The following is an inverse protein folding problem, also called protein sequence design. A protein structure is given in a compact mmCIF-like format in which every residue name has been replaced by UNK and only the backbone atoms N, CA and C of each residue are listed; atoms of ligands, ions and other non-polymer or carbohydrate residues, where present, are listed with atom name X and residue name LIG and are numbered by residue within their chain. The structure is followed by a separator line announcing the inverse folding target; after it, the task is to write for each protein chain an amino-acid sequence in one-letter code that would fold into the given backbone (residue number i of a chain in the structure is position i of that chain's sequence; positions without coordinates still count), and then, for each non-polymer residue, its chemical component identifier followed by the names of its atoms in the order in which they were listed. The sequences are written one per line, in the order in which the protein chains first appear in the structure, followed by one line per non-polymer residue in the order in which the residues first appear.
data_IF_391153225559
#
_entry.id   IF_391153225559
#
_cell.length_a   1.000
_cell.length_b   1.000
_cell.length_c   1.000
_cell.angle_alpha   90.00
_cell.angle_beta   90.00
_cell.angle_gamma   90.00
#
_symmetry.space_group_name_H-M   'P 1'
#
loop_
_entity.id
_entity.type
_entity.pdbx_description
1 polymer ?
#
# COMPACT_ATOMS: atom_id res chain seq x y z
N UNK A 1 5.24 2.71 25.65
CA UNK A 1 4.64 2.86 24.79
C UNK A 1 5.00 1.98 23.16
N UNK A 2 3.47 2.18 22.54
CA UNK A 2 3.85 1.18 21.37
C UNK A 2 4.84 1.36 20.77
N UNK A 3 5.34 0.75 20.13
CA UNK A 3 6.49 0.84 18.98
C UNK A 3 6.54 0.58 17.45
N UNK A 4 4.75 1.11 17.38
CA UNK A 4 4.11 0.89 16.32
C UNK A 4 4.53 2.37 15.12
N UNK A 5 4.74 1.69 13.97
CA UNK A 5 4.80 3.39 13.39
C UNK A 5 3.39 3.67 13.02
N UNK A 6 2.18 2.86 12.75
CA UNK A 6 1.07 3.47 12.18
C UNK A 6 0.48 2.12 12.99
N UNK A 7 -0.40 3.33 13.56
CA UNK A 7 -1.68 3.11 14.89
C UNK A 7 -2.52 3.14 14.28
N UNK A 8 -4.09 2.53 14.08
CA UNK A 8 -5.54 3.00 14.00
C UNK A 8 -5.97 2.55 15.31
N UNK A 9 -6.88 3.24 15.82
CA UNK A 9 -7.80 3.35 17.22
C UNK A 9 -9.14 3.48 16.83
N UNK A 10 -9.59 2.26 17.04
CA UNK A 10 -11.66 2.51 17.18
C UNK A 10 -11.89 3.57 15.79
N UNK A 11 -11.44 3.29 14.54
CA UNK A 11 -11.55 3.59 13.59
C UNK A 11 -12.69 3.18 13.15
N UNK A 12 -13.78 4.29 12.41
CA UNK A 12 -15.27 3.67 12.09
C UNK A 12 -15.70 4.89 11.13
N UNK A 13 -15.77 3.95 10.21
CA UNK A 13 -16.33 5.15 8.79
C UNK A 13 -17.25 4.47 8.38
N UNK A 14 -18.45 5.87 8.23
CA UNK A 14 -19.88 6.02 7.75
C UNK A 14 -20.01 6.66 6.38
N UNK A 15 -20.74 6.38 5.47
CA UNK A 15 -21.39 6.95 4.62
C UNK A 15 -23.06 7.11 4.20
N UNK A 16 -23.51 8.17 4.69
CA UNK A 16 -24.70 8.12 4.78
C UNK A 16 -25.08 7.11 6.37
N UNK A 17 -26.58 5.84 5.66
CA UNK A 17 -26.53 5.30 6.55
C UNK A 17 -26.11 3.88 7.22
N UNK A 18 -24.74 3.54 5.98
CA UNK A 18 -24.09 2.35 5.80
C UNK A 18 -22.66 2.69 6.53
N UNK A 19 -22.24 1.73 7.41
CA UNK A 19 -21.22 1.76 8.17
C UNK A 19 -20.30 0.51 7.88
N UNK A 20 -19.34 1.45 6.80
CA UNK A 20 -18.73 0.40 6.20
C UNK A 20 -17.32 0.09 6.41
N UNK A 21 -17.10 0.70 7.93
CA UNK A 21 -15.77 0.27 8.91
C UNK A 21 -16.35 0.67 10.37
N UNK A 22 -16.16 -0.54 11.29
CA UNK A 22 -16.66 -0.22 12.89
C UNK A 22 -15.37 -0.32 13.40
N UNK A 23 -14.59 0.38 14.88
CA UNK A 23 -13.73 0.08 15.69
C UNK A 23 -13.15 -0.48 15.07
N UNK A 24 -12.34 -0.05 13.90
CA UNK A 24 -11.20 -0.70 13.54
C UNK A 24 -9.68 -0.55 13.77
N UNK A 25 -9.23 -1.39 14.21
CA UNK A 25 -7.71 -1.40 15.48
C UNK A 25 -7.03 -2.02 14.57
N UNK A 26 -5.59 -1.07 14.27
CA UNK A 26 -4.32 -1.93 13.15
C UNK A 26 -3.54 -1.00 14.54
N UNK A 27 -2.39 -1.79 14.71
CA UNK A 27 -1.08 -1.34 15.29
C UNK A 27 -0.05 -2.14 13.88
N UNK A 28 0.64 -1.23 12.84
CA UNK A 28 1.81 -1.74 12.23
C UNK A 28 3.78 -1.72 12.75
N UNK A 29 4.02 -2.56 13.00
CA UNK A 29 5.56 -2.02 13.74
C UNK A 29 6.61 -1.54 12.68
N UNK A 30 7.82 -1.48 12.93
CA UNK A 30 8.88 -1.17 12.03
C UNK A 30 9.01 -2.39 11.67
N UNK A 31 8.96 -2.33 10.02
CA UNK A 31 9.37 -3.72 9.12
C UNK A 31 8.74 -4.95 9.58
N UNK A 32 7.58 -4.77 10.09
CA UNK A 32 6.63 -5.74 9.71
C UNK A 32 6.15 -5.84 8.88
N UNK A 33 5.36 -6.59 8.43
CA UNK A 33 4.56 -7.10 6.82
C UNK A 33 3.22 -7.84 7.35
N UNK A 34 2.13 -6.71 7.21
CA UNK A 34 1.17 -7.31 7.60
C UNK A 34 -0.02 -7.33 6.68
N UNK A 35 -0.51 -8.73 6.29
CA UNK A 35 -2.00 -8.61 5.63
C UNK A 35 -2.95 -8.16 5.71
N UNK A 36 -4.20 -7.60 5.13
CA UNK A 36 -5.16 -7.07 5.32
C UNK A 36 -6.32 -7.70 4.53
N UNK A 37 -6.88 -8.76 5.32
CA UNK A 37 -7.15 -9.80 4.21
C UNK A 37 -9.30 -9.56 4.94
N UNK A 38 -10.23 -10.44 4.04
CA UNK A 38 -11.58 -10.88 3.98
C UNK A 38 -12.28 -10.75 2.84
N UNK A 39 -13.70 -11.01 2.46
CA UNK A 39 -14.29 -11.21 1.37
C UNK A 39 -14.21 -9.79 0.77
N UNK A 40 -15.13 -10.04 -0.45
CA UNK A 40 -15.44 -8.48 -0.74
C UNK A 40 -16.55 -7.59 -0.20
N UNK A 41 -16.26 -6.68 -0.20
CA UNK A 41 -17.16 -6.02 0.59
C UNK A 41 -16.62 -5.63 2.09
N UNK A 42 -15.91 -6.20 2.38
CA UNK A 42 -15.35 -6.53 3.90
C UNK A 42 -14.83 -4.95 4.92
N UNK A 43 -14.79 -4.18 3.76
CA UNK A 43 -13.90 -2.96 4.32
C UNK A 43 -12.51 -2.44 4.29
N UNK A 44 -12.28 -3.45 2.96
CA UNK A 44 -10.73 -3.47 3.14
C UNK A 44 -10.03 -1.99 2.45
N UNK A 45 -10.31 -1.48 1.39
CA UNK A 45 -10.20 -0.47 0.80
C UNK A 45 -10.67 0.72 1.44
N UNK A 46 -12.10 0.80 2.21
CA UNK A 46 -12.21 1.78 3.56
C UNK A 46 -11.22 2.00 4.19
N UNK A 47 -10.79 1.02 5.16
CA UNK A 47 -9.70 1.30 5.78
C UNK A 47 -8.17 1.35 5.37
N UNK A 48 -7.83 0.53 4.11
CA UNK A 48 -6.77 1.66 3.64
C UNK A 48 -7.13 3.44 3.20
N UNK A 49 -8.36 3.27 2.80
CA UNK A 49 -8.18 4.53 2.40
C UNK A 49 -8.59 5.62 3.98
N UNK A 50 -8.86 5.28 4.71
CA UNK A 50 -9.13 5.80 5.75
C UNK A 50 -7.04 6.09 6.57
N UNK A 51 -6.60 5.23 6.68
CA UNK A 51 -4.80 5.35 6.99
C UNK A 51 -4.51 6.03 5.83
N UNK A 52 -4.37 6.39 4.23
CA UNK A 52 -3.60 7.26 3.67
C UNK A 52 -4.40 8.29 3.42
N UNK A 53 -5.51 8.90 4.56
CA UNK A 53 -5.94 10.33 4.13
C UNK A 53 -7.14 10.66 3.53
N UNK A 54 -7.46 9.33 2.43
CA UNK A 54 -8.38 9.99 1.26
C UNK A 54 -9.76 10.13 1.73
N UNK A 55 -10.00 9.06 3.12
CA UNK A 55 -10.90 9.55 3.88
C UNK A 55 -10.75 10.06 5.36
N UNK A 56 -11.21 11.04 5.82
CA UNK A 56 -11.27 11.24 7.35
C UNK A 56 -12.24 10.49 8.03
N UNK A 57 -11.87 10.10 9.42
CA UNK A 57 -12.18 8.66 9.85
C UNK A 57 -13.88 9.32 10.57
N UNK A 58 -14.66 8.83 10.39
CA UNK A 58 -15.99 9.63 11.15
C UNK A 58 -15.56 9.44 13.04
N UNK A 59 -15.25 8.24 13.37
CA UNK A 59 -14.72 8.37 14.75
C UNK A 59 -13.21 7.69 14.76
N UNK A 60 -12.49 8.01 15.97
CA UNK A 60 -11.64 7.48 16.01
C UNK A 60 -10.61 7.90 15.86
N UNK A 61 -9.45 7.09 15.26
CA UNK A 61 -7.97 8.31 15.37
C UNK A 61 -6.71 7.47 14.40
N UNK A 62 -6.06 8.24 13.41
CA UNK A 62 -5.23 7.18 13.07
C UNK A 62 -3.73 8.11 13.33
N UNK A 63 -2.55 7.27 14.15
CA UNK A 63 -1.45 7.78 13.86
C UNK A 63 -0.43 7.32 13.54
N UNK A 64 0.83 8.40 12.90
CA UNK A 64 1.70 7.85 12.49
C UNK A 64 3.04 8.25 13.00
N UNK A 65 3.99 7.49 13.64
CA UNK A 65 5.11 7.41 14.47
C UNK A 65 4.78 8.43 15.92
N UNK A 66 3.49 8.41 16.41
CA UNK A 66 2.69 8.83 17.35
C UNK A 66 2.13 9.99 16.95
N UNK A 67 2.01 10.64 15.80
CA UNK A 67 1.39 12.65 15.49
C UNK A 67 0.65 11.62 14.41
N UNK A 68 -1.06 12.62 15.32
CA UNK A 68 -2.37 12.49 14.91
C UNK A 68 -2.44 12.77 13.02
N UNK A 69 -2.91 12.19 12.27
CA UNK A 69 -3.17 12.37 10.85
C UNK A 69 -4.67 12.45 10.28
N UNK A 70 -5.38 12.32 10.87
CA UNK A 70 -6.60 12.71 10.83
C UNK A 70 -7.45 13.86 10.41
N UNK A 71 -8.09 14.02 9.58
CA UNK A 71 -7.78 15.36 8.24
C UNK A 71 -7.01 16.00 7.47
N UNK A 72 -5.58 15.31 7.50
CA UNK A 72 -4.79 15.40 6.77
C UNK A 72 -5.02 15.38 5.46
N UNK A 73 -4.81 15.59 4.45
CA UNK A 73 -4.94 15.26 3.26
C UNK A 73 -3.97 14.13 2.42
N UNK A 74 -4.02 13.69 1.56
CA UNK A 74 -3.25 12.48 1.20
C UNK A 74 -2.00 12.68 0.95
N UNK A 75 -1.76 13.78 0.49
CA UNK A 75 -0.23 14.23 0.56
C UNK A 75 0.46 14.67 1.48
N UNK A 76 -0.08 15.28 2.61
CA UNK A 76 -0.04 15.53 3.70
C UNK A 76 0.38 14.34 4.32
N UNK A 77 -0.53 13.49 4.34
CA UNK A 77 0.04 12.00 4.83
C UNK A 77 1.14 11.27 4.18
N UNK A 78 1.07 11.41 2.85
CA UNK A 78 2.86 11.33 2.16
C UNK A 78 3.89 11.58 2.95
N UNK A 79 3.77 12.69 3.06
CA UNK A 79 4.74 13.69 3.79
C UNK A 79 5.36 13.31 4.96
N UNK A 80 4.27 13.02 6.06
CA UNK A 80 4.38 12.47 6.98
C UNK A 80 5.40 10.95 6.86
N UNK A 81 4.69 10.21 5.87
CA UNK A 81 5.86 8.68 5.42
C UNK A 81 4.59 7.89 5.19
N UNK A 82 3.32 7.41 5.23
CA UNK A 82 2.64 6.39 4.34
C UNK A 82 2.37 6.97 2.63
N UNK A 83 2.81 5.87 1.70
CA UNK A 83 3.05 5.96 0.87
C UNK A 83 1.86 4.75 0.18
N UNK A 84 1.29 4.95 -0.99
CA UNK A 84 0.41 3.63 -1.32
C UNK A 84 0.48 3.90 -2.62
N UNK A 85 0.43 2.40 -3.13
CA UNK A 85 0.10 2.23 -4.34
C UNK A 85 -1.79 2.01 -4.82
N UNK A 86 -2.20 1.87 -5.75
CA UNK A 86 -3.52 2.24 -6.08
C UNK A 86 -3.63 0.12 -6.86
N UNK A 87 -5.12 0.19 -6.62
CA UNK A 87 -5.74 -1.61 -7.31
C UNK A 87 -5.22 -1.41 -9.04
N UNK A 88 -5.78 0.04 -9.36
CA UNK A 88 -5.59 0.28 -10.92
C UNK A 88 -4.30 1.17 -10.85
N UNK A 89 -3.20 1.03 -11.91
CA UNK A 89 -2.04 1.39 -12.14
C UNK A 89 -2.26 2.98 -12.31
N UNK A 90 -0.94 3.68 -11.36
CA UNK A 90 -1.06 5.20 -11.60
C UNK A 90 0.12 5.53 -11.75
N UNK A 91 0.41 5.73 -13.38
CA UNK A 91 1.79 6.27 -13.64
C UNK A 91 1.56 7.19 -14.72
N UNK A 92 2.43 8.64 -14.90
CA UNK A 92 2.55 9.33 -15.42
C UNK A 92 2.87 8.23 -17.03
N UNK A 93 1.83 7.89 -18.23
CA UNK A 93 2.28 6.73 -18.72
C UNK A 93 2.84 7.66 -19.86
N UNK A 94 2.76 8.77 -19.92
CA UNK A 94 4.28 9.19 -21.12
C UNK A 94 5.34 9.74 -20.52
N UNK A 95 5.31 10.15 -19.64
CA UNK A 95 6.80 10.34 -19.27
C UNK A 95 8.06 8.92 -19.21
N UNK A 96 8.99 8.60 -18.73
CA UNK A 96 9.92 7.31 -18.21
C UNK A 96 9.74 7.29 -17.32
N UNK A 97 10.28 5.95 -17.23
CA UNK A 97 10.55 5.57 -15.74
C UNK A 97 11.34 6.32 -14.46
N UNK A 98 12.36 6.36 -14.98
CA UNK A 98 12.87 7.50 -14.34
C UNK A 98 12.37 8.66 -13.67
N UNK A 99 11.92 9.38 -14.66
CA UNK A 99 10.96 10.34 -14.37
C UNK A 99 9.23 10.69 -13.34
N UNK A 100 8.74 9.12 -13.38
CA UNK A 100 8.24 8.94 -12.66
C UNK A 100 8.32 8.91 -11.26
N UNK A 101 9.71 8.30 -11.59
CA UNK A 101 10.20 7.90 -9.79
C UNK A 101 10.83 9.15 -9.37
N UNK A 102 11.59 9.98 -9.81
CA UNK A 102 12.32 11.35 -9.81
C UNK A 102 11.23 12.44 -9.26
N UNK A 103 9.84 12.11 -9.65
CA UNK A 103 8.60 13.26 -9.34
C UNK A 103 8.05 13.19 -7.95
N UNK A 104 8.36 11.31 -7.28
CA UNK A 104 7.99 10.94 -5.85
C UNK A 104 9.33 12.31 -4.97
N UNK A 105 10.31 11.61 -5.53
CA UNK A 105 11.90 12.29 -5.02
C UNK A 105 11.35 13.70 -4.52
N UNK A 106 10.86 14.42 -5.37
CA UNK A 106 10.59 15.86 -5.07
C UNK A 106 9.56 16.45 -4.19
N UNK A 107 8.70 15.16 -3.64
CA UNK A 107 7.93 15.28 -2.21
C UNK A 107 8.63 15.01 -1.10
N UNK A 108 9.54 14.79 -1.17
CA UNK A 108 11.04 15.09 0.41
C UNK A 108 11.76 16.24 0.14
N UNK A 109 12.01 16.51 -1.16
CA UNK A 109 12.94 17.59 -1.46
C UNK A 109 12.57 19.29 -0.88
N UNK A 110 12.96 19.58 -0.14
CA UNK A 110 12.63 20.93 0.72
C UNK A 110 13.82 21.66 -0.50
N UNK A 111 13.41 23.20 -0.55
CA UNK A 111 13.63 23.98 -1.53
C UNK A 111 13.08 25.27 -1.58
N UNK A 112 13.40 26.43 -1.94
CA UNK A 112 12.38 27.60 -2.08
C UNK A 112 12.45 27.52 -3.94
N UNK A 113 10.81 28.09 -3.52
CA UNK A 113 10.43 27.71 -5.28
C UNK A 113 11.27 28.72 -6.64
N UNK A 114 12.09 30.01 -5.98
CA UNK A 114 12.68 30.07 -6.70
C UNK A 114 14.18 30.06 -7.14
N UNK A 115 14.65 29.01 -6.22
CA UNK A 115 16.17 28.50 -6.46
C UNK A 115 16.54 27.79 -8.39
N UNK A 116 15.20 27.38 -8.76
CA UNK A 116 15.10 26.58 -10.28
C UNK A 116 15.39 27.68 -10.60
N UNK A 117 15.16 28.79 -10.53
CA UNK A 117 14.97 30.00 -11.48
C UNK A 117 16.38 30.48 -11.68
N UNK A 118 17.04 30.67 -10.81
CA UNK A 118 18.50 30.63 -10.39
C UNK A 118 19.40 30.02 -10.83
N UNK A 119 19.27 28.57 -10.86
CA UNK A 119 20.53 28.04 -11.28
C UNK A 119 21.38 27.42 -10.03
N UNK A 120 21.07 27.54 -8.80
CA UNK A 120 22.02 27.31 -7.84
C UNK A 120 22.69 26.26 -8.00
N UNK A 121 23.67 25.82 -7.45
CA UNK A 121 24.37 24.60 -6.68
C UNK A 121 24.11 24.20 -6.28
N UNK A 122 23.05 24.41 -4.81
CA UNK A 122 22.47 23.89 -4.16
C UNK A 122 21.65 23.00 -4.98
N UNK A 123 20.55 23.50 -5.78
CA UNK A 123 19.62 23.08 -6.65
C UNK A 123 20.43 21.74 -7.65
N UNK A 124 20.94 22.51 -8.04
CA UNK A 124 21.69 21.16 -9.07
C UNK A 124 22.32 20.39 -8.01
N UNK A 125 23.03 20.03 -7.05
CA UNK A 125 23.24 18.84 -6.45
C UNK A 125 21.99 18.46 -5.86
N UNK A 126 20.87 19.11 -5.48
CA UNK A 126 19.48 18.21 -5.09
C UNK A 126 19.23 17.49 -6.05
N UNK A 127 19.06 17.80 -7.12
CA UNK A 127 18.61 17.36 -8.62
C UNK A 127 19.39 15.74 -8.40
N UNK A 128 20.57 16.02 -8.75
CA UNK A 128 21.86 15.08 -8.89
C UNK A 128 21.48 13.73 -8.06
N UNK A 129 21.39 14.27 -6.43
CA UNK A 129 20.99 13.16 -5.50
C UNK A 129 19.78 12.61 -5.67
N UNK A 130 18.71 13.04 -5.99
CA UNK A 130 17.46 13.08 -6.48
C UNK A 130 17.38 11.81 -7.73
N UNK A 131 18.10 11.84 -8.74
CA UNK A 131 18.30 11.32 -9.78
C UNK A 131 18.59 10.12 -9.77
N UNK A 132 20.01 10.23 -8.70
CA UNK A 132 20.88 8.86 -8.37
C UNK A 132 19.98 8.17 -7.61
N UNK A 133 18.48 8.72 -6.59
CA UNK A 133 18.11 7.88 -5.85
C UNK A 133 16.81 6.90 -6.33
N UNK A 134 16.39 7.94 -7.63
CA UNK A 134 15.59 7.36 -8.35
C UNK A 134 16.16 5.92 -9.41
N UNK A 135 17.52 5.99 -9.92
CA UNK A 135 18.24 5.31 -10.69
C UNK A 135 18.59 3.97 -9.63
N UNK A 136 18.69 4.07 -8.25
CA UNK A 136 18.90 3.04 -7.28
C UNK A 136 17.35 2.69 -7.04
N UNK A 137 16.26 2.91 -6.86
CA UNK A 137 15.41 2.39 -6.92
C UNK A 137 14.90 1.47 -8.05
N UNK A 138 14.80 2.17 -9.76
CA UNK A 138 14.98 1.36 -10.52
C UNK A 138 15.78 0.31 -10.17
N UNK A 139 17.00 0.30 -10.28
CA UNK A 139 17.57 -0.52 -10.05
C UNK A 139 17.70 -1.83 -9.13
N UNK A 140 16.76 -1.97 -7.87
CA UNK A 140 16.20 -2.67 -7.17
C UNK A 140 15.32 -3.13 -7.32
N UNK A 141 13.68 -2.50 -8.49
CA UNK A 141 12.88 -2.88 -9.24
C UNK A 141 13.40 -3.77 -10.67
N UNK A 142 14.13 -3.85 -10.41
CA UNK A 142 14.91 -4.62 -11.86
C UNK A 142 14.84 -3.81 -13.23
N UNK A 143 14.45 -2.51 -13.21
CA UNK A 143 14.11 -1.39 -14.09
C UNK A 143 15.29 -0.69 -14.37
N UNK A 144 16.89 -0.73 -13.81
CA UNK A 144 17.91 0.01 -14.49
C UNK A 144 17.85 0.14 -15.90
N UNK A 145 17.71 -0.77 -16.59
CA UNK A 145 17.92 -0.52 -18.13
C UNK A 145 16.94 -0.15 -18.67
N UNK A 146 16.08 0.17 -18.36
CA UNK A 146 14.46 0.85 -19.04
C UNK A 146 14.41 2.08 -18.25
N UNK A 147 15.50 2.80 -17.66
CA UNK A 147 15.08 4.29 -16.66
C UNK A 147 14.64 4.91 -17.98
N UNK A 148 14.83 4.88 -18.77
CA UNK A 148 14.74 5.87 -20.05
C UNK A 148 13.30 5.77 -21.09
N UNK A 149 12.87 4.93 -20.37
CA UNK A 149 11.66 3.36 -21.42
C UNK A 149 10.53 4.72 -21.09
N UNK A 150 9.26 4.84 -21.64
CA UNK A 150 8.44 5.44 -21.18
C UNK A 150 7.17 4.35 -20.77
N UNK A 151 6.62 4.55 -19.36
CA UNK A 151 6.07 4.29 -18.42
C UNK A 151 5.20 3.20 -19.47
N UNK A 152 3.89 3.77 -20.73
CA UNK A 152 3.24 2.84 -20.83
C UNK A 152 3.78 1.88 -21.80
N UNK A 153 5.18 1.79 -22.28
CA UNK A 153 5.45 0.70 -22.92
C UNK A 153 6.19 -0.77 -22.06
N UNK A 154 5.95 -0.39 -20.93
CA UNK A 154 6.43 -1.62 -20.10
C UNK A 154 5.84 -2.59 -20.03
N UNK A 155 5.84 -3.70 -19.95
CA UNK A 155 4.94 -4.63 -19.51
C UNK A 155 4.51 -4.47 -18.21
N UNK A 156 3.15 -4.92 -18.30
CA UNK A 156 1.89 -4.74 -16.99
C UNK A 156 3.18 -5.07 -15.51
N UNK A 157 3.88 -6.30 -15.34
CA UNK A 157 4.29 -6.69 -14.06
C UNK A 157 5.42 -5.26 -14.00
N UNK A 158 6.11 -4.94 -15.03
CA UNK A 158 7.03 -4.24 -14.79
C UNK A 158 6.44 -2.67 -14.65
N UNK A 159 5.34 -2.15 -15.09
CA UNK A 159 4.69 -1.07 -14.41
C UNK A 159 4.37 -0.82 -13.25
N UNK A 160 4.09 -2.40 -12.61
CA UNK A 160 3.59 -2.32 -11.36
C UNK A 160 4.86 -2.63 -9.82
N UNK A 161 5.81 -2.62 -10.73
CA UNK A 161 7.45 -2.78 -9.87
C UNK A 161 7.69 -0.72 -9.96
N UNK A 162 7.23 -0.54 -10.79
CA UNK A 162 7.52 0.87 -11.42
C UNK A 162 6.53 1.63 -10.87
N UNK A 163 5.38 1.31 -10.37
CA UNK A 163 4.51 2.19 -9.27
C UNK A 163 4.65 2.00 -7.52
N UNK A 164 5.83 0.83 -7.25
CA UNK A 164 6.08 0.89 -6.35
C UNK A 164 7.69 1.21 -5.78
N UNK A 165 8.36 1.49 -7.24
CA UNK A 165 9.49 2.15 -7.06
C UNK A 165 9.09 3.84 -6.48
N UNK A 166 7.84 4.26 -8.06
CA UNK A 166 7.51 6.00 -7.34
C UNK A 166 7.18 6.03 -5.90
N UNK A 167 6.34 5.05 -5.09
CA UNK A 167 5.95 5.02 -3.74
C UNK A 167 6.91 5.00 -3.09
N UNK A 168 8.31 4.20 -3.31
CA UNK A 168 9.38 3.92 -2.59
C UNK A 168 10.29 5.63 -2.41
N UNK A 169 9.82 6.54 -3.49
CA UNK A 169 10.82 7.55 -3.96
C UNK A 169 10.33 9.05 -3.02
N UNK A 170 8.77 8.73 -1.85
CA UNK A 170 8.67 9.61 -1.30
C UNK A 170 9.08 9.04 0.48
N UNK A 171 10.03 7.98 0.28
CA UNK A 171 10.58 7.74 1.37
C UNK A 171 9.91 7.26 2.83
N UNK A 172 9.17 6.39 2.56
CA UNK A 172 7.37 6.37 3.69
C UNK A 172 8.42 5.48 4.62
N UNK A 173 7.74 5.68 5.85
CA UNK A 173 7.70 4.77 7.05
C UNK A 173 7.12 3.36 6.46
N UNK A 174 5.89 3.76 5.90
CA UNK A 174 4.50 2.82 5.79
C UNK A 174 4.56 2.34 3.89
N UNK A 175 4.39 1.50 3.66
CA UNK A 175 4.08 1.15 2.30
C UNK A 175 2.54 0.23 2.24
N UNK A 176 1.55 1.04 2.11
CA UNK A 176 0.47 0.61 1.65
C UNK A 176 0.32 -0.29 0.11
N UNK A 177 0.08 -1.44 -0.05
CA UNK A 177 -0.01 -2.23 -1.14
C UNK A 177 -1.50 -2.77 -1.70
N UNK A 178 -1.74 -2.20 -2.43
CA UNK A 178 -3.37 -2.78 -2.69
C UNK A 178 -3.61 -3.77 -3.97
N UNK A 179 -3.87 -4.78 -3.57
CA UNK A 179 -3.78 -5.81 -4.36
C UNK A 179 -2.32 -5.97 -5.72
N UNK A 180 -1.11 -5.97 -5.56
CA UNK A 180 -0.10 -5.65 -6.51
C UNK A 180 0.30 -6.68 -6.47
N UNK A 181 -0.19 -8.19 -6.73
CA UNK A 181 0.40 -9.40 -7.51
C UNK A 181 -1.42 -9.37 -8.64
N UNK A 182 -2.16 -8.39 -8.83
CA UNK A 182 -3.55 -8.75 -9.60
C UNK A 182 -3.02 -8.44 -11.21
N UNK A 183 -3.45 -9.43 -11.56
CA UNK A 183 -3.37 -9.25 -13.41
C UNK A 183 -1.87 -10.61 -13.73
N UNK A 184 -0.95 -10.95 -12.37
CA UNK A 184 0.36 -11.19 -12.73
C UNK A 184 0.15 -12.85 -12.77
N UNK A 185 0.62 -13.79 -13.68
CA UNK A 185 0.86 -15.00 -13.51
C UNK A 185 1.93 -15.19 -11.62
N UNK A 186 1.91 -16.55 -12.08
CA UNK A 186 2.36 -17.30 -10.66
C UNK A 186 3.87 -17.58 -10.53
N UNK A 187 4.64 -17.05 -11.67
CA UNK A 187 6.07 -16.37 -11.56
C UNK A 187 6.37 -15.23 -11.52
N UNK A 188 5.94 -14.40 -11.65
CA UNK A 188 5.68 -12.98 -11.78
C UNK A 188 5.34 -12.56 -10.29
N UNK A 189 4.41 -13.29 -9.69
CA UNK A 189 3.58 -13.19 -8.54
C UNK A 189 4.98 -13.64 -7.49
N UNK A 190 5.36 -14.77 -7.66
CA UNK A 190 6.43 -15.26 -6.81
C UNK A 190 7.69 -14.44 -6.58
N UNK A 191 7.81 -13.67 -7.75
CA UNK A 191 9.14 -12.99 -7.73
C UNK A 191 8.80 -11.19 -7.26
N UNK A 192 7.63 -10.49 -7.55
CA UNK A 192 6.78 -9.73 -6.96
C UNK A 192 7.24 -10.05 -5.20
N UNK A 193 6.57 -11.13 -4.70
CA UNK A 193 6.48 -11.06 -3.42
C UNK A 193 8.17 -11.31 -2.39
N UNK A 194 8.75 -11.38 -3.00
CA UNK A 194 10.79 -11.80 -2.53
C UNK A 194 10.65 -10.89 -3.00
N UNK A 195 10.28 -9.25 -3.74
CA UNK A 195 10.74 -8.10 -3.98
C UNK A 195 10.13 -7.68 -2.81
N UNK A 196 9.08 -7.71 -2.64
CA UNK A 196 8.82 -6.70 -1.51
C UNK A 196 9.32 -7.10 0.25
N UNK A 197 9.47 -8.55 0.33
CA UNK A 197 10.59 -9.00 1.26
C UNK A 197 11.92 -8.14 1.23
N UNK A 198 12.52 -7.78 -0.01
CA UNK A 198 13.61 -7.20 0.34
C UNK A 198 13.21 -5.52 0.00
N UNK A 199 12.24 -5.47 -0.19
CA UNK A 199 12.31 -3.60 -0.08
C UNK A 199 11.87 -3.48 1.59
N UNK A 200 11.28 -3.90 2.38
CA UNK A 200 11.24 -4.59 3.55
C UNK A 200 12.28 -3.91 4.14
N UNK A 201 13.09 -4.86 3.76
CA UNK A 201 14.25 -5.24 4.74
C UNK A 201 15.47 -3.95 4.43
N UNK A 202 15.58 -3.90 3.21
CA UNK A 202 16.83 -2.96 2.37
C UNK A 202 16.48 -1.37 3.14
N UNK A 203 14.99 -0.66 2.91
CA UNK A 203 14.46 0.15 2.93
C UNK A 203 14.08 0.50 4.42
N UNK A 204 13.65 -0.34 5.34
CA UNK A 204 13.34 -0.62 6.75
C UNK A 204 11.83 0.13 7.22
N UNK A 205 11.23 -0.34 5.83
CA UNK A 205 9.68 0.01 5.62
C UNK A 205 8.77 -0.91 6.34
N UNK A 206 7.14 -0.46 6.97
CA UNK A 206 6.83 -1.54 7.23
C UNK A 206 5.69 -1.68 6.09
N UNK A 207 5.64 -2.52 6.19
CA UNK A 207 4.28 -2.81 4.82
C UNK A 207 2.97 -3.61 4.87
N UNK A 208 1.95 -2.41 4.46
CA UNK A 208 0.25 -2.92 4.52
C UNK A 208 0.04 -3.84 3.35
N UNK A 209 -0.25 -4.83 3.39
CA UNK A 209 -0.93 -5.56 1.94
C UNK A 209 -2.42 -5.63 1.91
N UNK A 210 -2.82 -5.34 1.08
CA UNK A 210 -4.24 -6.00 0.64
C UNK A 210 -4.19 -7.29 -0.55
N UNK A 211 -4.18 -8.03 -0.42
CA UNK A 211 -4.58 -9.44 -1.07
C UNK A 211 -5.74 -10.04 -0.97
N UNK A 212 -6.36 -10.94 -1.97
CA UNK A 212 -7.48 -11.75 -1.95
C UNK A 212 -7.24 -13.03 -2.30
N UNK A 213 -5.96 -13.61 -2.52
CA UNK A 213 -5.02 -14.63 -3.14
C UNK A 213 -4.55 -15.16 -1.46
N UNK A 214 -5.54 -16.32 -0.88
CA UNK A 214 -5.29 -16.52 0.69
C UNK A 214 -3.80 -16.82 0.53
N UNK A 215 -3.02 -18.04 -0.39
CA UNK A 215 -1.99 -18.71 -0.41
C UNK A 215 -0.98 -17.73 -0.49
N UNK A 216 -1.04 -16.81 -1.01
CA UNK A 216 -0.02 -15.63 -1.32
C UNK A 216 0.08 -14.88 0.06
N UNK A 217 -1.05 -14.34 0.10
CA UNK A 217 -1.06 -13.30 1.63
C UNK A 217 -0.67 -13.87 2.53
N UNK A 218 -0.64 -15.52 3.11
CA UNK A 218 -0.35 -16.18 4.24
C UNK A 218 1.13 -17.14 4.48
N UNK A 219 1.81 -17.13 2.47
CA UNK A 219 3.29 -16.85 2.34
C UNK A 219 4.32 -15.98 3.03
N UNK A 220 3.91 -14.61 2.96
CA UNK A 220 4.40 -13.52 3.00
C UNK A 220 4.20 -12.35 4.41
N UNK A 221 3.12 -12.40 4.94
CA UNK A 221 2.67 -11.76 5.88
C UNK A 221 2.68 -12.51 7.63
N UNK A 222 3.74 -11.34 8.31
CA UNK A 222 4.00 -12.23 9.72
C UNK A 222 2.71 -12.49 10.36
N UNK A 223 2.01 -11.54 10.27
CA UNK A 223 0.50 -11.64 10.84
C UNK A 223 -0.73 -10.73 9.87
N UNK A 224 -1.30 -11.57 9.98
CA UNK A 224 -3.16 -11.14 9.24
C UNK A 224 -3.91 -10.34 10.53
N UNK A 225 -4.79 -9.36 9.43
CA UNK A 225 -5.86 -8.88 10.10
C UNK A 225 -7.16 -8.90 9.57
N UNK A 226 -7.79 -9.63 9.36
CA UNK A 226 -9.39 -10.20 9.09
C UNK A 226 -10.50 -8.69 9.04
N UNK A 227 -10.94 -8.64 8.11
CA UNK A 227 -12.41 -7.87 8.33
C UNK A 227 -13.60 -8.82 7.41
N UNK A 228 -14.47 -8.97 8.15
CA UNK A 228 -15.92 -9.11 7.68
C UNK A 228 -16.98 -8.28 7.97
N UNK A 229 -17.49 -7.46 7.28
CA UNK A 229 -18.40 -6.53 7.09
C UNK A 229 -18.23 -5.37 7.84
N UNK A 230 -17.27 -4.94 7.66
CA UNK A 230 -16.18 -3.67 8.60
C UNK A 230 -15.64 -3.82 9.71
N UNK A 231 -15.81 -4.97 10.16
CA UNK A 231 -15.68 -5.46 11.43
C UNK A 231 -14.36 -6.45 11.25
N UNK A 232 -13.31 -6.12 12.62
CA UNK A 232 -12.30 -7.39 12.69
C UNK A 232 -12.70 -8.47 13.20
N UNK A 233 -12.74 -9.27 12.57
CA UNK A 233 -13.20 -11.03 13.08
C UNK A 233 -11.98 -11.62 13.59
N UNK A 234 -10.78 -11.72 13.69
CA UNK A 234 -9.61 -12.42 13.69
C UNK A 234 -8.42 -11.19 13.23
N UNK A 235 -7.26 -11.66 13.77
CA UNK A 235 -5.82 -10.99 13.71
C UNK A 235 -4.94 -11.76 14.30
N UNK A 236 -3.74 -12.34 14.24
CA UNK A 236 -2.49 -13.23 14.47
C UNK A 236 -1.79 -13.60 13.55
N UNK A 237 -0.86 -14.84 13.53
CA UNK A 237 -0.05 -15.54 12.89
C UNK A 237 -0.82 -15.76 11.33
N UNK A 238 -0.50 -16.38 10.34
CA UNK A 238 -1.32 -16.85 9.24
C UNK A 238 -1.61 -18.14 9.56
N UNK A 239 -1.11 -19.26 10.54
CA UNK A 239 -1.48 -20.28 10.85
C UNK A 239 -2.95 -20.25 11.54
N UNK A 240 -2.67 -19.50 12.60
CA UNK A 240 -3.79 -19.48 13.82
C UNK A 240 -5.24 -18.85 13.17
N UNK A 241 -5.02 -17.82 12.03
CA UNK A 241 -6.12 -16.86 11.45
C UNK A 241 -6.60 -18.32 10.21
N UNK A 242 -5.84 -19.21 9.38
CA UNK A 242 -6.62 -19.88 8.63
C UNK A 242 -6.82 -20.93 9.36
N UNK A 243 -6.94 -21.56 10.66
CA UNK A 243 -7.86 -22.22 11.33
C UNK A 243 -9.24 -21.65 12.35
N UNK A 244 -8.98 -20.62 12.57
CA UNK A 244 -9.89 -19.04 13.13
C UNK A 244 -11.38 -19.96 12.30
N UNK A 245 -12.54 -20.50 13.02
CA UNK A 245 -13.68 -20.98 12.69
C UNK A 245 -14.79 -19.40 12.60
N UNK A 246 -14.62 -18.73 12.30
CA UNK A 246 -14.93 -17.33 12.01
C UNK A 246 -14.74 -16.97 10.81
N UNK A 247 -13.20 -17.18 10.24
CA UNK A 247 -12.75 -16.67 9.32
C UNK A 247 -13.64 -17.56 8.20
N UNK A 248 -13.20 -18.70 8.39
CA UNK A 248 -13.49 -20.21 7.58
C UNK A 248 -15.05 -19.70 7.51
N UNK A 249 -15.67 -19.90 8.13
CA UNK A 249 -17.36 -19.11 7.93
C UNK A 249 -17.47 -18.01 6.73
N UNK A 250 -17.07 -16.85 7.02
CA UNK A 250 -16.76 -15.62 6.08
C UNK A 250 -16.32 -15.86 4.95
N UNK A 251 -15.73 -16.55 4.36
CA UNK A 251 -14.82 -17.49 3.26
C UNK A 251 -16.08 -18.49 2.70
N UNK A 252 -16.69 -19.10 3.62
CA UNK A 252 -17.39 -20.12 2.77
C UNK A 252 -18.55 -19.08 2.65
N UNK A 253 -19.74 -18.79 3.64
CA UNK A 253 -20.75 -18.11 3.08
C UNK A 253 -20.66 -16.90 1.83
N UNK A 254 -19.47 -16.85 1.36
CA UNK A 254 -19.54 -15.71 -0.22
C UNK A 254 -19.70 -17.25 -1.27
N UNK A 255 -19.01 -18.98 -1.06
CA UNK A 255 -19.03 -19.57 -2.05
C UNK A 255 -20.73 -20.05 -2.05
N UNK A 256 -20.99 -20.05 -1.30
CA UNK A 256 -22.98 -20.41 -1.26
C UNK A 256 -23.51 -19.81 -1.80
N UNK A 257 -23.20 -18.46 -1.28
CA UNK A 257 -24.27 -17.37 -2.39
C UNK A 257 -24.28 -16.71 -3.91
N UNK A 258 -22.59 -17.50 -4.75
CA UNK A 258 -22.45 -17.50 -5.61
C UNK A 258 -23.38 -18.74 -6.45
N UNK A 259 -23.18 -19.71 -5.81
CA UNK A 259 -24.05 -20.84 -6.11
C UNK A 259 -25.58 -20.62 -6.00
N UNK A 260 -26.12 -19.78 -5.24
CA UNK A 260 -27.87 -19.79 -5.50
C UNK A 260 -28.08 -18.80 -6.50
N UNK A 261 -26.96 -18.06 -6.67
CA UNK A 261 -27.67 -16.81 -8.48
C UNK A 261 -27.49 -17.61 -9.36
N UNK A 262 -26.65 -18.52 -9.27
CA UNK A 262 -26.17 -19.61 -10.51
C UNK A 262 -27.29 -20.55 -11.07
N UNK A 263 -28.27 -20.41 -9.85
CA UNK A 263 -29.13 -21.78 -9.96
C UNK A 263 -31.10 -20.67 -10.25
N UNK A 264 -31.01 -19.47 -10.06
CA UNK A 264 -32.03 -18.73 -10.27
C UNK A 264 -32.60 -18.68 -11.74
N UNK A 265 -31.35 -18.15 -12.67
CA UNK A 265 -31.37 -18.13 -14.25
C UNK A 265 -31.32 -19.09 -15.05
N UNK A 266 -31.84 -20.77 -14.88
CA UNK A 266 -31.74 -21.67 -15.51
C UNK A 266 -33.96 -21.64 -15.89
#
# INVERSE_FOLDING_TARGET
MSDAVLRAQDVTMRFGGLTALSKFNLELRPKELVGLIGPNGAGKTTAFNALSGVYAPTEGSVFLGGVRVNGLRPHQVCAQGIARTFQNIRLFKNLSALDNVRIACHARAHGPMWEPLLGTASHDEREAKMEARARELLGVMGLGDRADEQAKNLPYGLQRRLEIARALGAEPKVLCLDEPAAGMNATETAALMSLIHDIRDRFGVAVLLIEHDMKLVMGISERLVVLDHGVTIASGKPEDVRKNPKVIEAYLGVEEGHQALDTEGA
#
